data_IF_768798063342
#
_entry.id   IF_768798063342
#
_cell.length_a   1.000
_cell.length_b   1.000
_cell.length_c   1.000
_cell.angle_alpha   90.00
_cell.angle_beta   90.00
_cell.angle_gamma   90.00
#
_symmetry.space_group_name_H-M   'P 1'
#
loop_
_entity.id
_entity.type
_entity.pdbx_description
1 polymer ?
#
# COMPACT_ATOMS: atom_id res chain seq x y z
N UNK A 1 -41.74 0.48 -21.25
CA UNK A 1 -41.03 -0.92 -21.25
C UNK A 1 -39.74 -0.06 -20.62
N UNK A 2 -40.00 -0.13 -19.05
CA UNK A 2 -38.62 0.27 -18.25
C UNK A 2 -38.16 -0.79 -17.53
N UNK A 3 -36.88 -1.75 -18.58
CA UNK A 3 -36.40 -2.59 -18.01
C UNK A 3 -35.32 -2.41 -16.96
N UNK A 4 -35.35 -3.54 -16.53
CA UNK A 4 -34.40 -3.92 -15.09
C UNK A 4 -33.41 -3.46 -14.96
N UNK A 5 -32.79 -2.31 -14.30
CA UNK A 5 -31.17 -1.92 -14.07
C UNK A 5 -30.85 -1.60 -12.84
N UNK A 6 -32.36 -2.43 -11.49
CA UNK A 6 -31.95 -2.65 -10.53
C UNK A 6 -31.66 -4.00 -10.02
N UNK A 7 -31.10 -4.92 -11.21
CA UNK A 7 -30.33 -6.24 -10.63
C UNK A 7 -29.01 -5.95 -11.00
N UNK A 8 -28.74 -5.16 -12.15
CA UNK A 8 -27.04 -4.49 -11.65
C UNK A 8 -26.35 -4.22 -10.90
N UNK A 9 -27.16 -3.25 -10.20
CA UNK A 9 -26.91 -2.05 -9.38
C UNK A 9 -26.23 -2.46 -8.03
N UNK A 10 -27.39 -3.54 -8.11
CA UNK A 10 -27.29 -4.44 -6.29
C UNK A 10 -26.50 -5.28 -6.45
N UNK A 11 -26.33 -6.09 -7.61
CA UNK A 11 -24.74 -7.30 -8.17
C UNK A 11 -23.45 -6.12 -7.90
N UNK A 12 -23.55 -5.24 -8.36
CA UNK A 12 -22.33 -4.31 -8.52
C UNK A 12 -22.26 -4.49 -6.55
N UNK A 13 -23.06 -3.17 -6.36
CA UNK A 13 -22.84 -3.14 -4.77
C UNK A 13 -22.24 -4.05 -4.00
N UNK A 14 -23.07 -5.33 -3.75
CA UNK A 14 -22.37 -6.61 -3.78
C UNK A 14 -21.41 -6.60 -3.50
N UNK A 15 -20.87 -6.93 -4.91
CA UNK A 15 -19.65 -7.13 -5.30
C UNK A 15 -18.47 -6.59 -4.68
N UNK A 16 -18.83 -5.17 -4.93
CA UNK A 16 -18.02 -3.75 -4.38
C UNK A 16 -17.74 -3.86 -2.68
N UNK A 17 -18.91 -4.28 -1.77
CA UNK A 17 -19.17 -4.74 -0.83
C UNK A 17 -18.21 -6.26 0.01
N UNK A 18 -18.10 -6.63 -1.04
CA UNK A 18 -17.15 -8.32 -0.73
C UNK A 18 -15.75 -7.90 -1.07
N UNK A 19 -15.79 -6.67 -1.95
CA UNK A 19 -14.41 -6.81 -2.64
C UNK A 19 -13.97 -5.72 -1.57
N UNK A 20 -13.83 -5.05 -0.77
CA UNK A 20 -14.09 -4.21 0.02
C UNK A 20 -13.81 -4.52 1.79
N UNK A 21 -14.23 -5.57 2.06
CA UNK A 21 -14.44 -6.57 3.52
C UNK A 21 -13.04 -7.64 3.09
N UNK A 22 -12.74 -7.72 2.36
CA UNK A 22 -12.19 -8.92 1.65
C UNK A 22 -10.55 -8.25 1.94
N UNK A 23 -10.45 -6.70 1.49
CA UNK A 23 -9.62 -6.10 1.70
C UNK A 23 -9.03 -5.52 2.87
N UNK A 24 -10.54 -5.24 3.44
CA UNK A 24 -10.07 -5.43 5.12
C UNK A 24 -9.52 -5.98 5.65
N UNK A 25 -10.10 -7.46 5.30
CA UNK A 25 -9.50 -8.53 6.49
C UNK A 25 -7.98 -9.20 5.99
N UNK A 26 -7.67 -9.26 4.69
CA UNK A 26 -6.62 -10.35 4.13
C UNK A 26 -5.96 -8.72 4.08
N UNK A 27 -6.05 -7.07 3.75
CA UNK A 27 -4.99 -6.62 3.35
C UNK A 27 -4.67 -5.81 3.90
N UNK A 28 -5.44 -5.50 4.95
CA UNK A 28 -5.56 -3.83 5.79
C UNK A 28 -5.08 -4.75 7.30
N UNK A 29 -6.33 -5.59 7.58
CA UNK A 29 -6.15 -6.07 9.06
C UNK A 29 -4.96 -6.44 9.57
N UNK A 30 -4.07 -7.30 8.87
CA UNK A 30 -2.76 -7.97 9.15
C UNK A 30 -1.84 -6.95 9.69
N UNK A 31 -1.70 -5.74 9.14
CA UNK A 31 -0.72 -4.77 9.34
C UNK A 31 -0.78 -3.99 10.70
N UNK A 32 -1.37 -4.09 11.45
CA UNK A 32 -1.22 -3.29 13.07
C UNK A 32 -0.34 -3.76 13.68
N UNK A 33 0.16 -5.21 13.66
CA UNK A 33 0.98 -5.70 14.14
C UNK A 33 2.48 -5.65 13.57
N UNK A 34 2.64 -5.11 12.17
CA UNK A 34 4.14 -4.43 11.41
C UNK A 34 4.15 -3.18 12.49
N UNK A 35 2.58 -2.38 12.32
CA UNK A 35 2.65 -1.12 12.66
C UNK A 35 3.12 -0.26 13.72
N UNK A 36 3.08 -1.50 14.81
CA UNK A 36 2.97 -0.96 16.02
C UNK A 36 4.35 -2.05 16.56
N UNK A 37 5.34 -2.83 16.06
CA UNK A 37 5.98 -3.22 16.40
C UNK A 37 7.22 -2.88 16.43
N UNK A 38 7.56 -2.92 18.04
CA UNK A 38 8.74 -1.58 18.87
C UNK A 38 9.88 -2.41 18.63
N UNK A 39 10.12 -3.39 17.74
CA UNK A 39 11.36 -3.74 17.51
C UNK A 39 12.65 -3.09 16.79
N UNK A 40 11.74 -2.26 15.78
CA UNK A 40 12.11 -1.10 15.09
C UNK A 40 12.54 0.17 15.59
N UNK A 41 12.26 0.39 16.66
CA UNK A 41 12.66 1.84 17.40
C UNK A 41 14.01 2.60 17.00
N UNK A 42 13.96 3.72 16.22
CA UNK A 42 14.85 4.69 15.55
C UNK A 42 15.70 4.04 14.85
N UNK A 43 15.02 2.84 13.92
CA UNK A 43 14.96 2.34 12.59
C UNK A 43 13.90 2.47 11.43
N UNK A 44 13.31 3.54 11.50
CA UNK A 44 12.28 4.13 11.31
C UNK A 44 12.22 3.79 9.27
N UNK A 45 13.44 4.04 8.92
CA UNK A 45 13.39 3.81 7.38
C UNK A 45 13.60 2.33 7.09
N UNK A 46 14.08 2.01 7.52
CA UNK A 46 14.10 0.07 7.76
C UNK A 46 12.64 -0.31 8.29
N UNK A 47 11.65 0.20 9.01
CA UNK A 47 10.50 0.04 9.33
C UNK A 47 9.41 -0.21 8.16
N UNK A 48 9.31 1.60 7.33
CA UNK A 48 8.85 1.37 6.54
C UNK A 48 9.35 0.73 5.15
N UNK A 49 10.46 0.24 5.03
CA UNK A 49 10.50 -0.93 3.90
C UNK A 49 10.15 -1.87 4.17
N UNK A 50 10.21 -2.42 5.43
CA UNK A 50 9.69 -4.15 5.89
C UNK A 50 8.04 -4.01 6.13
N UNK A 51 7.42 -2.69 6.01
CA UNK A 51 6.10 -2.69 5.95
C UNK A 51 5.88 -2.47 4.44
N UNK A 52 5.99 -1.91 3.62
CA UNK A 52 6.38 -2.14 1.99
C UNK A 52 6.59 -3.52 1.31
N UNK A 53 7.68 -3.76 1.46
CA UNK A 53 8.22 -5.25 1.61
C UNK A 53 7.07 -6.75 1.55
N UNK A 54 6.66 -6.49 3.06
CA UNK A 54 5.38 -7.08 3.40
C UNK A 54 4.09 -7.02 2.68
N UNK A 55 3.45 -5.32 2.14
CA UNK A 55 2.56 -5.41 1.26
C UNK A 55 2.74 -6.05 0.16
N UNK A 56 3.55 -5.91 -1.08
CA UNK A 56 4.06 -6.36 -1.84
C UNK A 56 3.90 -7.87 -2.22
N UNK A 57 4.68 -8.64 -0.88
CA UNK A 57 4.57 -9.79 -0.81
C UNK A 57 3.06 -10.53 -0.80
N UNK A 58 2.43 -10.27 0.34
CA UNK A 58 0.73 -10.25 0.50
C UNK A 58 -0.10 -10.00 -1.09
N UNK A 59 -0.32 -9.19 -1.47
CA UNK A 59 -0.35 -8.66 -2.91
C UNK A 59 0.00 -9.98 -3.77
N UNK A 60 0.94 -9.75 -3.89
CA UNK A 60 1.66 -11.19 -5.14
C UNK A 60 1.23 -12.30 -4.50
N UNK A 61 1.56 -12.87 -3.18
CA UNK A 61 0.86 -14.15 -2.71
C UNK A 61 -0.47 -14.29 -3.64
N UNK A 62 -2.06 -13.01 -3.18
CA UNK A 62 -3.13 -13.71 -3.56
C UNK A 62 -3.19 -13.63 -5.11
N UNK A 63 -2.20 -13.05 -5.79
CA UNK A 63 -2.52 -12.83 -7.00
C UNK A 63 -2.21 -14.02 -7.81
N UNK A 64 -1.29 -14.90 -7.56
CA UNK A 64 -0.57 -16.45 -7.65
C UNK A 64 -1.17 -17.12 -6.65
N UNK A 65 -1.66 -17.11 -5.44
CA UNK A 65 -2.58 -18.05 -5.10
C UNK A 65 -4.16 -18.32 -5.12
N UNK A 66 -4.66 -17.29 -5.71
CA UNK A 66 -6.45 -17.49 -5.59
C UNK A 66 -6.27 -15.95 -6.99
N UNK A 67 -6.24 -15.99 -8.31
CA UNK A 67 -6.12 -15.47 -9.49
C UNK A 67 -7.30 -14.80 -9.79
N UNK A 68 -8.63 -15.26 -9.61
CA UNK A 68 -9.54 -15.30 -9.66
C UNK A 68 -10.13 -14.00 -9.25
N UNK A 69 -9.76 -13.98 -7.59
CA UNK A 69 -10.49 -13.38 -6.41
C UNK A 69 -9.77 -11.88 -6.79
N UNK A 70 -8.08 -12.21 -6.92
CA UNK A 70 -7.12 -10.90 -7.14
C UNK A 70 -8.03 -9.87 -8.13
N UNK A 71 -7.98 -10.73 -9.57
CA UNK A 71 -8.64 -10.09 -10.80
C UNK A 71 -9.77 -9.43 -10.50
N UNK A 72 -11.41 -9.99 -9.81
CA UNK A 72 -12.20 -9.23 -9.27
C UNK A 72 -11.57 -8.05 -8.70
N UNK A 73 -10.47 -8.11 -7.63
CA UNK A 73 -10.37 -6.83 -6.86
C UNK A 73 -10.07 -6.18 -7.72
N UNK A 74 -9.29 -6.00 -8.72
CA UNK A 74 -8.30 -5.49 -9.10
C UNK A 74 -9.28 -4.62 -10.09
N UNK A 75 -10.35 -5.50 -10.79
CA UNK A 75 -11.08 -4.76 -11.32
C UNK A 75 -11.83 -4.08 -10.80
N UNK A 76 -12.56 -4.23 -9.64
CA UNK A 76 -13.13 -3.59 -8.73
C UNK A 76 -12.15 -2.11 -8.26
N UNK A 77 -11.03 -2.24 -7.82
CA UNK A 77 -10.28 -0.95 -7.65
C UNK A 77 -10.01 -0.06 -8.98
N UNK A 78 -10.37 -0.62 -9.70
CA UNK A 78 -10.49 0.31 -11.01
C UNK A 78 -11.65 1.55 -11.33
N UNK A 79 -12.69 0.41 -10.79
CA UNK A 79 -14.45 0.95 -11.26
C UNK A 79 -14.97 1.60 -10.10
N UNK A 80 -14.05 1.74 -8.77
CA UNK A 80 -14.46 2.29 -7.77
C UNK A 80 -13.87 3.12 -6.85
N UNK A 81 -13.62 4.25 -7.28
CA UNK A 81 -12.83 5.36 -6.91
C UNK A 81 -12.54 5.44 -5.24
N UNK A 82 -14.32 5.16 -4.43
CA UNK A 82 -13.99 5.62 -3.46
C UNK A 82 -13.62 4.16 -2.29
N UNK A 83 -13.40 3.02 -3.21
CA UNK A 83 -12.69 1.86 -2.25
C UNK A 83 -11.67 1.52 -2.67
N UNK A 84 -10.93 2.44 -3.57
CA UNK A 84 -9.25 2.89 -3.66
C UNK A 84 -9.18 3.74 -2.59
N UNK A 85 -10.07 4.67 -2.55
CA UNK A 85 -9.50 6.14 -1.98
C UNK A 85 -9.39 5.99 -0.51
N UNK A 86 -10.58 4.65 -0.03
CA UNK A 86 -10.67 4.61 1.41
C UNK A 86 -9.47 3.36 1.50
N UNK A 87 -9.19 2.59 0.69
CA UNK A 87 -7.67 1.75 0.74
C UNK A 87 -6.57 2.16 1.23
N UNK A 88 -6.12 3.18 -0.16
CA UNK A 88 -4.84 4.18 0.08
C UNK A 88 -4.96 5.12 1.36
N UNK A 89 -5.86 5.53 1.80
CA UNK A 89 -6.17 6.28 3.59
C UNK A 89 -5.67 5.07 4.72
N UNK A 90 -6.04 4.16 4.62
CA UNK A 90 -5.86 3.31 5.35
C UNK A 90 -4.12 2.85 5.33
N UNK A 91 -3.61 2.61 4.22
CA UNK A 91 -2.01 2.34 4.09
C UNK A 91 -1.30 3.39 4.30
N UNK A 92 -1.42 5.20 3.77
CA UNK A 92 -1.09 6.31 4.36
C UNK A 92 -1.34 6.16 5.95
N UNK A 93 -2.10 6.14 6.41
CA UNK A 93 -2.09 6.28 8.19
C UNK A 93 -1.42 5.47 8.86
N UNK A 94 -1.36 4.08 8.58
CA UNK A 94 -0.09 3.45 8.63
C UNK A 94 1.34 3.51 9.05
N UNK A 95 1.64 3.97 7.58
CA UNK A 95 3.07 4.18 7.05
C UNK A 95 3.23 5.74 7.91
N UNK A 96 2.36 6.32 8.26
CA UNK A 96 2.22 8.01 8.89
C UNK A 96 2.44 7.68 10.56
N UNK A 97 2.27 6.51 11.10
CA UNK A 97 2.21 6.37 11.96
C UNK A 97 3.57 5.43 12.73
N UNK A 98 4.42 5.02 11.40
CA UNK A 98 5.72 4.52 11.29
C UNK A 98 6.84 5.43 11.74
N UNK A 99 6.12 6.75 10.37
CA UNK A 99 7.08 7.68 10.47
C UNK A 99 6.99 8.61 11.92
N UNK A 100 5.83 8.50 12.26
CA UNK A 100 5.64 9.74 13.81
C UNK A 100 6.38 8.65 15.38
N UNK A 101 6.35 7.26 14.86
CA UNK A 101 6.69 6.29 15.73
C UNK A 101 8.12 6.88 15.76
N UNK A 102 9.21 6.71 14.59
CA UNK A 102 10.23 7.02 14.44
C UNK A 102 11.22 8.08 14.72
N UNK A 103 10.53 9.29 14.99
CA UNK A 103 11.13 10.46 15.64
C UNK A 103 12.24 11.01 15.34
N UNK A 104 12.89 11.31 13.64
CA UNK A 104 13.38 12.40 13.58
C UNK A 104 13.35 12.77 12.42
N UNK A 105 12.58 12.48 11.68
CA UNK A 105 11.65 12.73 10.61
C UNK A 105 10.90 14.24 11.10
N UNK A 106 10.86 15.17 10.92
CA UNK A 106 10.38 16.06 11.08
C UNK A 106 9.59 16.77 10.03
N UNK A 107 9.04 16.27 9.19
CA UNK A 107 7.81 16.57 7.91
C UNK A 107 6.92 16.74 8.75
N UNK A 108 6.90 18.12 8.70
CA UNK A 108 5.82 19.23 8.68
C UNK A 108 4.15 18.19 8.63
N UNK A 109 3.91 16.93 7.84
CA UNK A 109 3.08 16.18 7.85
C UNK A 109 3.56 14.75 7.10
N UNK A 110 3.50 14.07 8.41
CA UNK A 110 3.62 12.33 8.21
C UNK A 110 2.50 11.79 6.83
N UNK A 111 1.71 12.22 6.63
CA UNK A 111 0.76 12.25 6.00
C UNK A 111 0.72 12.07 4.27
N UNK A 112 1.93 13.02 4.25
CA UNK A 112 2.52 13.49 2.71
C UNK A 112 3.64 12.68 2.80
N UNK A 113 4.05 12.60 3.21
CA UNK A 113 5.68 11.44 2.65
C UNK A 113 5.14 10.45 3.28
N UNK A 114 4.18 9.57 3.95
CA UNK A 114 3.29 8.50 3.60
C UNK A 114 2.59 8.22 2.00
N UNK A 115 2.03 9.36 1.67
CA UNK A 115 1.77 9.50 0.15
C UNK A 115 2.44 9.04 -0.93
N UNK A 116 3.14 9.96 -0.56
CA UNK A 116 4.52 9.84 -1.39
C UNK A 116 5.22 8.73 -1.83
N UNK A 117 5.78 7.82 -0.53
CA UNK A 117 6.62 6.34 -0.41
C UNK A 117 5.83 5.82 -1.17
N UNK A 118 3.72 5.41 -0.63
CA UNK A 118 3.14 4.65 -1.46
C UNK A 118 2.90 4.63 -3.20
N UNK A 119 3.12 6.18 -3.64
CA UNK A 119 3.19 6.03 -4.81
C UNK A 119 4.54 6.25 -5.93
N UNK A 120 5.73 6.36 -4.71
CA UNK A 120 6.96 5.75 -5.62
C UNK A 120 6.84 4.52 -5.83
N UNK A 121 6.21 3.39 -4.73
CA UNK A 121 6.25 2.40 -4.88
C UNK A 121 5.03 1.42 -5.45
N UNK A 122 4.05 2.38 -6.18
CA UNK A 122 3.03 2.17 -6.87
C UNK A 122 2.89 0.68 -7.42
N UNK A 123 3.70 1.08 -8.26
CA UNK A 123 4.23 -0.39 -9.73
C UNK A 123 4.38 -1.76 -8.80
N UNK A 124 5.13 -1.67 -7.41
CA UNK A 124 5.23 -2.88 -6.98
C UNK A 124 4.09 -3.79 -6.10
N UNK A 125 3.15 -2.56 -5.73
CA UNK A 125 2.05 -3.51 -5.10
C UNK A 125 0.27 -3.56 -5.37
N UNK A 126 0.41 -2.05 -6.00
CA UNK A 126 -0.98 -1.63 -6.98
C UNK A 126 -1.47 -2.61 -8.05
N UNK A 127 -2.62 -3.32 -7.47
CA UNK A 127 -3.01 -3.94 -9.06
C UNK A 127 -3.42 -4.02 -10.17
N UNK A 128 -3.12 -2.68 -10.82
CA UNK A 128 -3.07 -1.88 -12.09
C UNK A 128 -1.75 -2.42 -12.73
N UNK A 129 -0.87 -3.07 -11.71
CA UNK A 129 0.73 -3.28 -12.42
C UNK A 129 0.75 -4.93 -12.21
N UNK A 130 -0.46 -5.05 -11.80
CA UNK A 130 -0.51 -6.84 -11.26
C UNK A 130 0.79 -8.04 -12.72
N UNK A 131 0.57 -7.55 -13.79
CA UNK A 131 0.76 -8.16 -15.16
C UNK A 131 2.52 -7.95 -15.58
N UNK A 132 2.60 -6.87 -14.65
CA UNK A 132 4.24 -6.50 -14.26
C UNK A 132 5.31 -7.28 -12.97
N UNK A 133 4.63 -8.15 -12.10
CA UNK A 133 5.33 -8.28 -11.60
C UNK A 133 5.66 -10.00 -11.82
N UNK A 134 5.67 -10.44 -12.58
CA UNK A 134 6.12 -11.98 -13.23
C UNK A 134 7.29 -11.17 -13.82
N UNK A 135 7.65 -10.35 -13.89
CA UNK A 135 9.16 -10.08 -13.91
C UNK A 135 10.42 -10.24 -13.44
N UNK A 136 11.24 -11.20 -13.99
CA UNK A 136 12.35 -11.59 -13.01
C UNK A 136 13.00 -10.35 -12.45
N UNK A 137 12.74 -9.57 -12.70
CA UNK A 137 13.71 -8.11 -12.71
C UNK A 137 13.20 -7.11 -11.56
N UNK A 138 11.68 -7.77 -11.15
CA UNK A 138 10.87 -6.73 -10.69
C UNK A 138 11.60 -6.48 -9.20
N UNK A 139 11.96 -7.42 -8.41
CA UNK A 139 12.75 -7.27 -7.20
C UNK A 139 13.69 -6.26 -7.10
N UNK A 140 14.12 -6.32 -7.87
CA UNK A 140 15.65 -5.44 -8.12
C UNK A 140 15.33 -4.55 -8.56
N UNK A 141 14.51 -4.07 -9.13
CA UNK A 141 13.71 -2.99 -9.83
C UNK A 141 13.60 -2.32 -8.39
N UNK A 142 12.45 -3.15 -7.50
CA UNK A 142 11.98 -2.51 -5.95
C UNK A 142 13.53 -1.86 -5.26
N UNK A 143 14.22 -2.49 -5.43
CA UNK A 143 15.41 -2.25 -4.73
C UNK A 143 16.07 -0.96 -4.97
N UNK A 144 15.81 -1.12 -6.17
CA UNK A 144 16.60 0.09 -6.81
C UNK A 144 15.96 1.35 -6.17
N UNK A 145 14.72 1.54 -6.37
CA UNK A 145 13.50 2.92 -6.29
C UNK A 145 14.02 2.17 -4.31
N UNK A 146 13.43 1.87 -3.85
CA UNK A 146 13.56 2.17 -2.34
C UNK A 146 15.42 2.64 -2.19
N UNK A 147 16.37 2.24 -2.24
CA UNK A 147 17.50 2.87 -1.95
C UNK A 147 17.60 4.29 -2.67
N UNK A 148 16.99 5.17 -3.57
CA UNK A 148 16.38 6.02 -3.57
C UNK A 148 15.91 7.08 -2.77
N UNK A 149 14.58 6.22 -2.10
CA UNK A 149 13.67 7.05 -1.36
C UNK A 149 14.59 6.96 0.37
N UNK A 150 15.01 5.64 0.65
CA UNK A 150 15.90 5.60 1.72
C UNK A 150 17.35 6.47 1.66
N UNK A 151 18.07 6.80 0.65
CA UNK A 151 18.68 7.95 0.60
C UNK A 151 18.45 9.02 0.47
N UNK A 152 16.85 10.00 0.25
CA UNK A 152 16.32 10.90 0.51
C UNK A 152 15.96 11.05 1.72
N UNK A 153 15.40 10.02 2.33
CA UNK A 153 14.99 10.21 3.71
C UNK A 153 16.09 10.53 4.87
N UNK A 154 17.20 9.84 4.27
CA UNK A 154 18.50 10.00 5.05
C UNK A 154 18.96 11.03 4.94
N UNK A 155 19.15 11.85 3.74
CA UNK A 155 19.58 13.37 3.46
C UNK A 155 18.89 14.50 4.01
N UNK A 156 17.76 14.42 4.49
CA UNK A 156 16.56 14.87 4.78
C UNK A 156 17.07 15.01 6.46
N UNK A 157 17.46 13.85 6.74
CA UNK A 157 17.57 13.75 8.62
C UNK A 157 19.38 14.60 8.81
N UNK A 158 20.33 14.70 7.27
CA UNK A 158 21.35 15.32 7.71
C UNK A 158 21.97 16.83 7.62
N UNK A 159 20.92 17.22 6.49
CA UNK A 159 20.56 18.60 6.41
C UNK A 159 20.47 19.44 7.75
N UNK A 160 19.72 18.54 8.82
CA UNK A 160 19.37 18.89 10.10
C UNK A 160 20.19 19.26 10.83
N UNK A 161 21.58 18.05 11.16
CA UNK A 161 22.23 17.78 12.17
C UNK A 161 23.47 19.24 11.72
N UNK A 162 23.08 19.95 10.41
CA UNK A 162 24.08 20.99 10.27
C UNK A 162 23.24 22.50 10.12
N UNK A 163 22.33 22.52 10.88
CA UNK A 163 21.44 23.93 11.02
C UNK A 163 21.49 24.02 12.18
#
# INVERSE_FOLDING_TARGET
>A
MTKINICHESKKELLEGVTAQWLEDEIIAPWTAITKDQSYNREGTRHLKVYIEALIARKRHYAESDAELFEMYARVTQESADIINKHVQHLVRHLSEIIQQENPFQFNNPDVLAAAILQATARFHHPAHVYEWQSPAIDAEFEQVWLLIEKGLLHLEQERESS
#
